data_IF_771911915692
#
_entry.id   IF_771911915692
#
_cell.length_a   1.000
_cell.length_b   1.000
_cell.length_c   1.000
_cell.angle_alpha   90.00
_cell.angle_beta   90.00
_cell.angle_gamma   90.00
#
_symmetry.space_group_name_H-M   'P 1'
#
loop_
_entity.id
_entity.type
_entity.pdbx_description
1 polymer ?
#
# COMPACT_ATOMS: atom_id res chain seq x y z
N UNK A 1 -14.88 -8.59 -4.98
CA UNK A 1 -13.96 -7.89 -5.90
C UNK A 1 -13.01 -6.80 -5.44
N UNK A 2 -12.04 -6.83 -5.03
CA UNK A 2 -11.07 -6.04 -4.66
C UNK A 2 -10.52 -5.11 -4.65
N UNK A 3 -10.93 -4.41 -6.20
CA UNK A 3 -10.08 -3.61 -6.95
C UNK A 3 -10.21 -2.22 -6.72
N UNK A 4 -11.84 -1.73 -5.59
CA UNK A 4 -11.60 -0.27 -5.17
C UNK A 4 -10.40 -0.72 -4.00
N UNK A 5 -10.02 -1.89 -3.45
CA UNK A 5 -9.10 -1.54 -2.12
C UNK A 5 -7.77 -0.58 -2.70
N UNK A 6 -7.23 -1.78 -3.82
CA UNK A 6 -6.08 -1.36 -4.94
C UNK A 6 -5.63 0.06 -4.75
N UNK A 7 -7.05 0.83 -5.91
CA UNK A 7 -7.42 2.30 -5.84
C UNK A 7 -7.15 3.42 -4.81
N UNK A 8 -8.00 3.00 -3.94
CA UNK A 8 -7.90 3.82 -2.85
C UNK A 8 -5.99 3.70 -2.08
N UNK A 9 -5.36 2.84 -1.95
CA UNK A 9 -4.16 2.58 -2.16
C UNK A 9 -3.36 3.37 -3.12
N UNK A 10 -3.49 3.17 -4.58
CA UNK A 10 -2.64 3.81 -5.49
C UNK A 10 -3.00 5.80 -5.28
N UNK A 11 -4.22 5.79 -5.28
CA UNK A 11 -4.64 7.21 -4.73
C UNK A 11 -3.96 7.69 -3.47
N UNK A 12 -3.64 7.33 -2.40
CA UNK A 12 -3.37 7.41 -1.42
C UNK A 12 -1.62 8.23 -1.73
N UNK A 13 -1.11 7.68 -3.04
CA UNK A 13 0.37 7.91 -2.78
C UNK A 13 0.26 8.97 -4.07
N UNK A 14 -0.59 8.72 -5.24
CA UNK A 14 -0.75 9.63 -6.46
C UNK A 14 -2.09 10.41 -6.13
N UNK A 15 -1.82 11.87 -6.68
CA UNK A 15 -2.79 12.75 -7.01
C UNK A 15 -3.45 12.57 -8.26
N UNK A 16 -3.34 11.95 -9.55
CA UNK A 16 -3.64 11.85 -9.93
C UNK A 16 -4.31 10.71 -10.23
N UNK A 17 -5.56 10.90 -10.60
CA UNK A 17 -6.80 9.75 -10.60
C UNK A 17 -6.56 8.74 -11.79
N UNK A 18 -6.25 9.73 -12.97
CA UNK A 18 -6.24 8.91 -14.53
C UNK A 18 -4.75 7.85 -14.06
N UNK A 19 -3.97 8.32 -13.71
CA UNK A 19 -2.85 7.40 -13.50
C UNK A 19 -2.60 6.42 -12.91
N UNK A 20 -3.33 6.79 -11.60
CA UNK A 20 -3.68 6.12 -10.84
C UNK A 20 -4.54 4.71 -10.62
N UNK A 21 -5.85 4.90 -11.30
CA UNK A 21 -6.89 3.88 -12.18
C UNK A 21 -5.96 3.14 -13.34
N UNK A 22 -5.23 3.64 -14.30
CA UNK A 22 -4.64 2.80 -15.64
C UNK A 22 -3.75 2.01 -14.34
N UNK A 23 -2.74 2.67 -13.38
CA UNK A 23 -1.96 1.34 -13.35
C UNK A 23 -2.64 0.24 -11.83
N UNK A 24 -3.76 0.56 -11.72
CA UNK A 24 -4.45 -0.90 -10.90
C UNK A 24 -5.09 -1.51 -11.89
N UNK A 25 -5.54 -0.92 -13.14
CA UNK A 25 -5.90 -1.36 -13.89
C UNK A 25 -5.23 -2.73 -14.92
N UNK A 26 -3.86 -2.02 -14.84
CA UNK A 26 -2.83 -2.93 -15.45
C UNK A 26 -1.94 -3.52 -14.72
N UNK A 27 -1.99 -3.84 -13.00
CA UNK A 27 -1.93 -4.59 -12.45
C UNK A 27 -3.10 -6.08 -12.06
N UNK A 28 -3.97 -5.34 -12.29
CA UNK A 28 -5.36 -6.22 -12.59
C UNK A 28 -5.40 -7.81 -13.46
N UNK A 29 -4.93 -6.76 -14.87
CA UNK A 29 -4.54 -7.39 -15.83
C UNK A 29 -3.68 -8.44 -16.10
N UNK A 30 -2.51 -8.11 -15.57
CA UNK A 30 -1.39 -9.03 -15.05
C UNK A 30 -1.52 -9.70 -14.48
N UNK A 31 -2.47 -9.47 -12.73
CA UNK A 31 -2.56 -10.57 -12.17
C UNK A 31 -3.67 -12.11 -13.16
N UNK A 32 -4.56 -11.50 -13.64
CA UNK A 32 -5.43 -12.42 -14.04
C UNK A 32 -4.96 -13.17 -15.53
N UNK A 33 -3.64 -12.94 -16.25
CA UNK A 33 -2.74 -13.43 -16.66
C UNK A 33 -1.89 -14.57 -16.08
N UNK A 34 -1.88 -14.25 -15.20
CA UNK A 34 -0.76 -15.25 -13.83
C UNK A 34 -1.34 -16.06 -12.77
N UNK A 35 -3.38 -15.63 -13.06
CA UNK A 35 -3.97 -16.07 -12.34
C UNK A 35 -3.73 -17.65 -11.59
N UNK A 36 -3.51 -18.59 -12.52
CA UNK A 36 -3.19 -19.77 -12.59
C UNK A 36 -1.77 -20.07 -11.66
N UNK A 37 -0.71 -19.37 -11.73
CA UNK A 37 0.32 -19.35 -10.97
C UNK A 37 -0.04 -19.18 -9.17
N UNK A 38 -0.68 -18.00 -9.52
CA UNK A 38 -0.86 -17.31 -8.15
C UNK A 38 -1.91 -18.40 -7.13
N UNK A 39 -2.81 -18.97 -7.33
CA UNK A 39 -3.72 -19.64 -6.79
C UNK A 39 -3.18 -21.14 -6.90
N UNK A 40 -1.83 -21.41 -6.72
CA UNK A 40 -1.40 -22.44 -6.42
C UNK A 40 -0.09 -21.70 -5.23
N UNK A 41 0.53 -20.49 -5.22
CA UNK A 41 0.87 -19.78 -3.77
C UNK A 41 0.05 -19.53 -2.86
N UNK A 42 0.72 -20.07 -1.78
CA UNK A 42 0.17 -20.18 -0.39
C UNK A 42 -0.45 -18.67 -0.10
N UNK A 43 -0.49 -17.61 -0.73
CA UNK A 43 -1.32 -16.31 -0.72
C UNK A 43 -1.32 -15.46 -2.08
N UNK A 44 -2.18 -15.54 -2.63
CA UNK A 44 -2.62 -14.43 -3.81
C UNK A 44 -2.46 -13.41 -3.45
N UNK A 45 -3.50 -12.82 -2.41
CA UNK A 45 -3.75 -11.12 -2.03
C UNK A 45 -2.21 -10.87 -1.94
N UNK A 46 -1.44 -11.43 -0.95
CA UNK A 46 0.23 -11.02 -0.86
C UNK A 46 0.67 -10.18 -2.56
N UNK A 47 0.86 -11.54 -3.40
CA UNK A 47 1.48 -11.84 -4.47
C UNK A 47 1.04 -10.29 -5.25
N UNK A 48 -0.34 -10.74 -5.24
CA UNK A 48 -1.06 -9.27 -6.06
C UNK A 48 -0.84 -7.88 -5.71
N UNK A 49 -0.59 -7.84 -4.32
CA UNK A 49 -0.37 -6.49 -2.99
C UNK A 49 1.56 -6.30 -3.73
N UNK A 50 1.90 -7.14 -3.58
CA UNK A 50 3.49 -7.33 -4.31
C UNK A 50 3.79 -6.35 -5.47
N UNK A 51 2.75 -7.06 -6.43
CA UNK A 51 3.03 -6.62 -7.88
C UNK A 51 2.33 -5.19 -8.16
N UNK A 52 1.12 -4.64 -7.27
CA UNK A 52 0.26 -3.24 -7.03
C UNK A 52 1.57 -2.42 -6.61
N UNK A 53 2.44 -2.87 -5.68
CA UNK A 53 2.86 -1.86 -4.75
C UNK A 53 4.55 -1.70 -5.37
N UNK A 54 5.09 -2.47 -6.65
CA UNK A 54 6.12 -2.08 -7.72
C UNK A 54 5.60 -1.01 -8.77
N UNK A 55 4.49 -1.49 -9.65
CA UNK A 55 3.88 -0.57 -10.32
C UNK A 55 3.67 0.77 -9.79
N UNK A 56 3.25 1.14 -8.73
CA UNK A 56 2.78 2.22 -7.78
C UNK A 56 4.46 2.91 -7.20
N UNK A 57 5.34 2.36 -7.51
CA UNK A 57 6.68 2.77 -6.87
C UNK A 57 7.28 2.84 -8.03
N UNK A 58 7.21 2.59 -9.07
CA UNK A 58 7.36 2.77 -10.37
C UNK A 58 7.36 3.90 -11.32
N UNK A 59 5.39 3.84 -11.00
CA UNK A 59 4.31 5.23 -11.34
C UNK A 59 5.31 6.41 -10.92
N UNK A 60 5.35 6.27 -9.64
CA UNK A 60 5.60 7.46 -8.36
C UNK A 60 6.86 8.06 -9.13
N UNK A 61 7.77 7.27 -9.87
CA UNK A 61 8.91 7.93 -10.01
C UNK A 61 9.16 8.78 -11.17
N UNK A 62 7.82 8.83 -12.26
CA UNK A 62 7.46 9.23 -13.27
C UNK A 62 6.66 10.62 -13.11
N UNK A 63 5.74 10.66 -12.18
CA UNK A 63 4.54 11.64 -11.71
C UNK A 63 5.06 12.93 -11.10
N UNK A 64 4.76 14.10 -11.53
CA UNK A 64 4.67 14.80 -10.99
C UNK A 64 4.20 15.72 -9.79
N UNK A 65 3.17 14.94 -9.54
CA UNK A 65 2.33 15.05 -8.47
C UNK A 65 2.11 13.89 -7.47
N UNK A 66 2.71 13.89 -6.39
CA UNK A 66 2.61 12.83 -5.24
C UNK A 66 2.08 13.09 -3.92
N UNK A 67 1.68 12.65 -3.16
CA UNK A 67 1.09 13.00 -1.55
C UNK A 67 2.44 13.19 -1.18
N UNK A 68 2.66 14.44 -0.67
CA UNK A 68 4.01 15.02 -0.25
C UNK A 68 4.00 14.42 1.63
N UNK A 69 2.69 14.17 2.40
CA UNK A 69 3.15 13.54 3.33
C UNK A 69 3.32 11.98 3.24
N UNK A 70 2.80 11.01 2.31
CA UNK A 70 3.23 9.74 2.47
C UNK A 70 4.50 9.44 1.48
N UNK A 71 4.95 10.80 0.51
CA UNK A 71 6.13 10.76 0.19
C UNK A 71 7.32 10.81 0.84
N UNK A 72 6.69 11.34 2.18
CA UNK A 72 7.94 11.50 3.26
C UNK A 72 7.77 10.73 4.31
N UNK A 73 6.62 9.80 4.48
CA UNK A 73 6.55 8.39 5.43
C UNK A 73 7.44 7.19 4.29
N UNK A 74 7.48 7.38 3.18
CA UNK A 74 8.60 6.67 2.02
C UNK A 74 10.16 6.92 2.23
N UNK A 75 10.12 8.21 2.49
CA UNK A 75 11.54 8.50 2.86
C UNK A 75 11.98 8.75 4.47
N UNK A 76 11.58 8.39 4.76
CA UNK A 76 12.01 8.01 6.62
C UNK A 76 11.68 6.77 6.70
N UNK A 77 11.18 5.97 6.22
CA UNK A 77 10.76 4.83 6.81
C UNK A 77 10.71 3.23 5.79
N UNK A 78 11.45 2.11 6.32
CA UNK A 78 11.44 1.21 5.40
C UNK A 78 9.68 0.88 4.14
N UNK A 79 9.96 0.39 3.42
CA UNK A 79 8.75 0.20 2.47
C UNK A 79 7.62 -0.25 3.50
N UNK A 80 8.30 -1.79 4.65
CA UNK A 80 7.09 -1.91 4.83
C UNK A 80 6.69 -1.47 6.38
N UNK A 81 7.45 -0.69 6.88
CA UNK A 81 6.67 0.27 7.58
C UNK A 81 6.03 1.46 7.18
N UNK A 82 5.93 2.26 6.03
CA UNK A 82 5.11 3.01 5.02
C UNK A 82 4.16 2.51 4.70
N UNK A 83 3.85 1.49 4.37
CA UNK A 83 2.86 0.35 3.64
C UNK A 83 1.84 -0.21 4.65
N UNK A 84 2.45 -0.53 6.49
CA UNK A 84 1.97 -0.70 6.98
C UNK A 84 1.16 0.59 7.98
N UNK A 85 1.40 1.51 8.09
CA UNK A 85 0.99 2.92 8.32
C UNK A 85 0.09 3.58 7.11
N UNK A 86 0.16 3.43 6.05
CA UNK A 86 -1.08 3.81 5.21
C UNK A 86 -1.95 2.78 4.88
N UNK A 87 -2.00 1.68 4.67
CA UNK A 87 -2.95 0.59 5.11
C UNK A 87 -4.08 0.64 6.60
N UNK A 88 -3.01 0.89 7.66
CA UNK A 88 -3.92 0.77 9.14
C UNK A 88 -4.47 2.41 9.01
N UNK A 89 -4.00 3.14 8.73
CA UNK A 89 -4.37 4.50 8.78
C UNK A 89 -4.66 5.62 8.22
N UNK A 90 -4.73 5.41 6.64
CA UNK A 90 -5.67 5.89 5.39
C UNK A 90 -6.25 5.20 5.18
N UNK A 91 -5.83 3.91 5.10
CA UNK A 91 -7.30 3.15 4.18
C UNK A 91 -8.14 2.24 5.58
N UNK A 92 -7.55 2.73 6.76
CA UNK A 92 -8.70 2.11 7.99
C UNK A 92 -8.97 -0.09 8.18
N UNK A 93 -7.77 -0.13 7.95
CA UNK A 93 -7.40 -1.76 7.79
C UNK A 93 -7.31 -2.07 8.99
N UNK A 94 -7.93 -3.22 9.42
CA UNK A 94 -7.07 -3.75 11.42
C UNK A 94 -5.87 -4.48 10.56
N UNK A 95 -5.45 -4.69 11.88
CA UNK A 95 -4.43 -5.44 11.38
C UNK A 95 -3.67 -6.46 11.12
N UNK A 96 -5.03 -7.60 11.57
CA UNK A 96 -5.23 -8.41 10.94
C UNK A 96 -5.60 -8.63 9.17
N UNK A 97 -5.90 -7.72 8.45
CA UNK A 97 -6.40 -7.32 7.27
C UNK A 97 -5.17 -6.87 6.55
N UNK A 98 -4.55 -5.78 7.10
CA UNK A 98 -3.33 -5.10 6.81
C UNK A 98 -2.06 -6.50 6.35
N UNK A 99 -1.72 -7.10 7.39
CA UNK A 99 -1.01 -8.27 7.66
C UNK A 99 -1.46 -9.54 6.46
N UNK A 100 -2.67 -10.09 6.43
CA UNK A 100 -3.21 -10.43 5.23
C UNK A 100 -2.84 -9.97 3.93
N UNK A 101 -3.14 -8.90 3.50
CA UNK A 101 -2.98 -8.29 2.59
C UNK A 101 -1.23 -8.46 2.07
N UNK A 102 -0.53 -7.60 3.05
CA UNK A 102 0.98 -7.80 2.94
C UNK A 102 1.71 -9.16 2.97
N UNK A 103 1.05 -10.28 3.08
CA UNK A 103 1.58 -11.71 3.61
C UNK A 103 2.37 -11.79 4.65
N UNK A 104 2.24 -10.95 5.27
CA UNK A 104 3.32 -10.74 6.62
C UNK A 104 2.38 -10.99 8.24
N UNK A 105 3.36 -11.99 8.80
CA UNK A 105 2.53 -11.92 10.66
C UNK A 105 2.01 -10.95 11.27
N UNK A 106 0.78 -10.94 11.73
CA UNK A 106 -0.04 -9.88 12.61
C UNK A 106 1.07 -9.05 13.37
N UNK A 107 2.44 -9.20 14.00
CA UNK A 107 3.43 -8.92 14.96
C UNK A 107 4.15 -7.99 14.07
N UNK A 108 4.54 -8.39 13.13
CA UNK A 108 4.96 -7.08 11.96
C UNK A 108 4.59 -6.06 11.72
N UNK A 109 2.93 -6.01 11.50
CA UNK A 109 2.58 -5.04 11.36
C UNK A 109 2.13 -4.18 12.29
N UNK A 110 2.30 -4.86 13.95
CA UNK A 110 2.05 -3.78 15.06
C UNK A 110 3.70 -3.05 15.44
N UNK A 111 4.55 -4.74 14.99
CA UNK A 111 5.97 -3.43 15.42
C UNK A 111 6.54 -2.47 14.04
N UNK A 112 5.87 -2.47 13.40
CA UNK A 112 6.16 -1.43 12.21
C UNK A 112 5.15 -0.30 12.68
N UNK A 113 3.67 -0.43 13.23
CA UNK A 113 2.82 0.35 13.60
C UNK A 113 3.92 1.37 14.62
N UNK A 114 4.56 0.41 15.78
CA UNK A 114 5.15 1.14 17.08
C UNK A 114 6.39 1.75 16.86
N UNK A 115 6.68 1.61 15.80
CA UNK A 115 7.66 1.97 14.99
C UNK A 115 7.89 3.51 14.78
N UNK A 116 6.76 3.65 13.74
CA UNK A 116 6.41 4.37 13.29
C UNK A 116 5.89 5.94 13.90
N UNK A 117 5.04 5.03 15.05
CA UNK A 117 4.41 6.33 16.14
C UNK A 117 5.50 6.61 16.89
N UNK A 118 6.40 6.04 17.32
CA UNK A 118 7.58 6.39 18.24
C UNK A 118 8.80 7.38 17.48
N UNK A 119 8.93 7.31 16.31
CA UNK A 119 9.57 8.30 15.10
C UNK A 119 8.95 9.47 14.48
N UNK A 120 7.68 9.59 14.41
CA UNK A 120 6.78 10.66 14.02
C UNK A 120 5.73 10.43 14.82
N UNK A 121 5.73 11.23 16.26
CA UNK A 121 4.53 11.50 16.54
C UNK A 121 3.54 12.48 16.40
N UNK A 122 3.28 13.48 15.45
CA UNK A 122 3.00 14.12 14.69
C UNK A 122 2.25 13.85 13.33
N UNK A 123 3.21 12.84 12.74
CA UNK A 123 2.80 12.36 11.30
C UNK A 123 1.25 11.42 11.35
N UNK A 124 0.97 10.72 12.91
CA UNK A 124 0.45 9.94 13.74
C UNK A 124 -1.01 10.55 13.72
N UNK A 125 -1.03 11.58 14.15
CA UNK A 125 -1.97 12.75 14.70
C UNK A 125 -2.58 13.50 13.28
N UNK A 126 -1.85 14.40 12.37
CA UNK A 126 -2.16 14.74 10.94
C UNK A 126 -2.89 13.72 10.06
N UNK A 127 -2.77 12.41 10.33
CA UNK A 127 -3.35 11.59 9.54
C UNK A 127 -5.08 11.20 10.00
N UNK A 128 -5.54 11.60 11.12
CA UNK A 128 -6.67 11.43 11.62
C UNK A 128 -8.02 12.42 10.87
N UNK A 129 -6.89 13.33 10.74
CA UNK A 129 -8.04 15.05 10.45
C UNK A 129 -8.04 15.40 9.10
N UNK A 130 -8.07 14.20 7.78
CA UNK A 130 -8.05 14.16 6.40
C UNK A 130 -9.41 13.43 5.82
#
# INVERSE_FOLDING_TARGET
MNGAFYLRYALARVLDEGTAQATVDSTLAEAANQWPVLLHGPQPAAAIWLRLRLNVEEMNRHVAQRNPLVDRLYGSFSSLVADAVVLHRQLHLSVDAAAGVMGVERSTIAGALLTAKRALPSAFDDLKEG
#
